data_IF_772155996700
#
_entry.id   IF_772155996700
#
_cell.length_a   1.000
_cell.length_b   1.000
_cell.length_c   1.000
_cell.angle_alpha   90.00
_cell.angle_beta   90.00
_cell.angle_gamma   90.00
#
_symmetry.space_group_name_H-M   'P 1'
#
loop_
_entity.id
_entity.type
_entity.pdbx_description
1 polymer ?
#
# COMPACT_ATOMS: atom_id res chain seq x y z
N UNK A 1 27.88 18.40 5.26
CA UNK A 1 27.29 17.33 5.55
C UNK A 1 26.09 17.11 4.69
N UNK A 2 25.78 16.36 3.75
CA UNK A 2 24.20 16.38 2.55
C UNK A 2 23.46 16.16 3.99
N UNK A 3 22.37 17.14 4.17
CA UNK A 3 21.01 16.79 4.21
C UNK A 3 20.26 16.15 3.77
N UNK A 4 20.64 14.50 4.09
CA UNK A 4 19.83 14.14 3.80
C UNK A 4 17.99 13.86 4.04
N UNK A 5 17.21 14.24 3.17
CA UNK A 5 15.53 14.49 2.72
C UNK A 5 15.13 13.42 3.50
N UNK A 6 14.83 12.90 4.84
CA UNK A 6 14.01 12.12 5.90
C UNK A 6 12.88 12.48 4.78
N UNK A 7 12.65 10.91 4.12
CA UNK A 7 11.00 10.65 3.31
C UNK A 7 10.45 10.67 4.55
N UNK A 8 9.64 11.07 5.34
CA UNK A 8 8.55 10.68 6.21
C UNK A 8 7.67 10.12 5.30
N UNK A 9 6.82 9.29 5.57
CA UNK A 9 5.30 8.49 5.27
C UNK A 9 4.05 8.35 6.26
N UNK A 10 2.91 8.09 6.05
CA UNK A 10 2.43 7.73 6.70
C UNK A 10 1.53 6.68 6.49
N UNK A 11 1.77 5.67 7.23
CA UNK A 11 1.29 4.18 6.48
C UNK A 11 -0.16 4.05 6.87
N UNK A 12 -1.32 3.53 6.09
CA UNK A 12 -2.65 4.12 6.48
C UNK A 12 -3.52 2.81 5.84
N UNK A 13 -2.69 1.77 5.60
CA UNK A 13 -3.55 0.58 5.06
C UNK A 13 -4.88 -0.09 5.47
N UNK A 14 -4.85 -0.35 6.57
CA UNK A 14 -5.62 -0.72 7.34
C UNK A 14 -7.36 0.50 6.67
N UNK A 15 -6.83 1.60 6.74
CA UNK A 15 -8.19 2.54 6.41
C UNK A 15 -8.55 2.55 5.23
N UNK A 16 -7.24 2.28 3.82
CA UNK A 16 -7.72 2.16 2.92
C UNK A 16 -8.08 0.81 2.56
N UNK A 17 -7.69 -0.38 3.48
CA UNK A 17 -8.72 -1.52 3.50
C UNK A 17 -10.02 -1.49 3.42
N UNK A 18 -10.40 -0.99 4.68
CA UNK A 18 -11.53 -0.19 4.97
C UNK A 18 -12.27 0.19 4.25
N UNK A 19 -11.95 1.03 3.55
CA UNK A 19 -12.77 1.83 2.36
C UNK A 19 -13.02 1.10 1.26
N UNK A 20 -12.41 -0.28 1.00
CA UNK A 20 -12.58 -1.08 -0.06
C UNK A 20 -13.42 -2.21 0.45
N UNK A 21 -13.77 -2.09 1.45
CA UNK A 21 -14.82 -3.37 2.43
C UNK A 21 -14.07 -4.69 2.81
N UNK A 22 -12.64 -4.48 3.05
CA UNK A 22 -11.76 -5.41 3.59
C UNK A 22 -11.47 -4.96 4.95
N UNK A 23 -11.66 -6.05 5.77
CA UNK A 23 -11.16 -5.94 7.52
C UNK A 23 -10.16 -6.42 7.32
N UNK A 24 -10.34 -8.06 6.83
CA UNK A 24 -8.47 -8.87 7.56
C UNK A 24 -7.63 -8.50 6.59
N UNK A 25 -6.67 -9.52 7.26
CA UNK A 25 -5.23 -9.51 6.40
C UNK A 25 -5.62 -10.85 5.44
N UNK A 26 -6.50 -11.57 6.01
CA UNK A 26 -6.73 -12.51 5.20
C UNK A 26 -7.62 -12.68 3.90
N UNK A 27 -8.22 -11.94 4.13
CA UNK A 27 -8.84 -10.96 3.14
C UNK A 27 -8.19 -10.42 1.98
N UNK A 28 -6.83 -9.81 2.24
CA UNK A 28 -6.05 -9.41 1.32
C UNK A 28 -5.27 -10.05 0.70
N UNK A 29 -4.34 -11.33 0.99
CA UNK A 29 -3.53 -12.45 0.89
C UNK A 29 -4.23 -12.87 -0.40
N UNK A 30 -5.54 -13.13 -1.08
CA UNK A 30 -5.86 -13.71 -1.96
C UNK A 30 -5.71 -12.49 -3.02
N UNK A 31 -5.95 -11.38 -2.53
CA UNK A 31 -6.12 -9.98 -3.87
C UNK A 31 -4.68 -9.98 -4.06
N UNK A 32 -3.33 -10.10 -2.93
CA UNK A 32 -2.36 -9.96 -3.74
C UNK A 32 -1.70 -10.75 -4.08
N UNK A 33 -2.19 -12.61 -3.76
CA UNK A 33 -1.86 -13.42 -4.80
C UNK A 33 -2.35 -13.06 -6.48
N UNK A 34 -2.99 -12.75 -6.75
CA UNK A 34 -3.89 -12.46 -8.20
C UNK A 34 -2.96 -11.55 -8.77
N UNK A 35 -2.22 -10.36 -8.15
CA UNK A 35 -1.28 -9.92 -8.71
C UNK A 35 0.27 -10.52 -8.50
N UNK A 36 0.14 -12.10 -8.93
CA UNK A 36 1.86 -12.44 -8.61
C UNK A 36 2.52 -11.85 -6.95
N UNK A 37 1.70 -11.49 -6.12
CA UNK A 37 2.30 -11.30 -4.62
C UNK A 37 2.26 -12.48 -3.96
N UNK A 38 3.20 -13.13 -4.06
CA UNK A 38 2.67 -14.57 -2.78
C UNK A 38 3.58 -13.49 -1.30
N UNK A 39 2.67 -13.49 -0.52
CA UNK A 39 3.02 -13.27 0.70
C UNK A 39 1.62 -14.04 1.89
N UNK A 40 2.96 -14.59 2.65
CA UNK A 40 1.78 -15.32 4.32
C UNK A 40 1.38 -14.58 4.79
N UNK A 41 0.13 -14.95 5.15
CA UNK A 41 -0.27 -14.27 5.97
C UNK A 41 -0.56 -13.11 7.07
N UNK A 42 1.24 -14.11 8.25
CA UNK A 42 1.66 -13.11 8.89
C UNK A 42 2.30 -12.06 8.28
N UNK A 43 2.98 -12.11 7.23
CA UNK A 43 3.18 -10.91 6.43
C UNK A 43 2.53 -9.96 6.23
N UNK A 44 1.18 -10.24 6.05
CA UNK A 44 0.09 -9.33 5.56
C UNK A 44 -0.27 -8.35 6.89
N UNK A 45 -0.63 -9.34 8.25
CA UNK A 45 -1.05 -9.18 8.80
C UNK A 45 0.19 -8.14 9.25
N UNK A 46 1.48 -7.88 9.52
CA UNK A 46 2.75 -7.48 9.80
C UNK A 46 2.42 -5.78 8.96
N UNK A 47 1.94 -6.25 7.56
CA UNK A 47 1.68 -4.87 6.93
C UNK A 47 0.56 -4.38 7.06
N UNK A 48 -0.62 -4.74 7.71
CA UNK A 48 -1.51 -3.96 8.11
C UNK A 48 -1.52 -3.67 9.79
N UNK A 49 -0.90 -3.88 10.56
CA UNK A 49 -0.63 -3.88 11.93
C UNK A 49 0.65 -2.59 12.42
N UNK A 50 1.47 -2.83 11.32
CA UNK A 50 2.68 -1.62 11.89
C UNK A 50 3.50 -0.95 10.38
N UNK A 51 3.88 0.10 10.63
CA UNK A 51 4.42 0.82 9.46
C UNK A 51 5.60 -0.28 8.85
N UNK A 52 5.69 -0.57 7.47
CA UNK A 52 6.92 -1.90 7.77
C UNK A 52 8.18 -0.75 7.35
N UNK A 53 9.70 -1.01 7.75
CA UNK A 53 10.67 -0.25 7.64
C UNK A 53 10.96 -0.28 6.40
N UNK A 54 10.39 -2.19 5.19
CA UNK A 54 10.73 -1.95 3.59
C UNK A 54 9.86 -2.27 2.98
N UNK A 55 9.61 -2.19 1.97
CA UNK A 55 8.16 -2.42 1.41
C UNK A 55 8.41 -2.46 -0.08
N UNK A 56 8.55 -3.51 -0.23
CA UNK A 56 8.73 -3.49 -2.45
C UNK A 56 7.96 -3.04 -2.90
N UNK A 57 8.10 -2.40 -4.25
CA UNK A 57 7.69 -1.42 -4.87
C UNK A 57 6.36 -2.23 -5.92
N UNK A 58 6.86 -3.46 -5.82
CA UNK A 58 5.84 -4.52 -6.53
C UNK A 58 4.85 -4.64 -5.27
N UNK A 59 4.46 -4.41 -3.79
CA UNK A 59 3.86 -4.91 -3.06
C UNK A 59 2.97 -3.39 -3.16
N UNK A 60 3.63 -2.56 -3.50
CA UNK A 60 3.63 -1.33 -3.15
C UNK A 60 2.51 -0.87 -4.64
N UNK A 61 2.57 -1.53 -5.45
CA UNK A 61 1.89 -1.21 -6.68
C UNK A 61 0.77 -2.09 -6.52
N UNK A 62 0.49 -3.74 -6.11
CA UNK A 62 -0.16 -4.40 -6.02
C UNK A 62 -1.15 -3.54 -5.44
N UNK A 63 -0.99 -3.21 -3.88
CA UNK A 63 -1.66 -2.69 -3.08
C UNK A 63 -2.62 -1.27 -3.18
N UNK A 64 -1.39 -0.88 -3.96
CA UNK A 64 -2.40 0.98 -5.06
C UNK A 64 -3.71 0.33 -5.58
N UNK A 65 -3.58 -0.88 -6.34
CA UNK A 65 -4.34 -1.42 -7.53
C UNK A 65 -5.25 -1.94 -6.84
N UNK A 66 -5.26 -2.91 -5.87
CA UNK A 66 -6.41 -3.59 -4.81
C UNK A 66 -7.58 -2.10 -4.52
N UNK A 67 -6.91 -1.54 -4.03
CA UNK A 67 -7.69 -0.28 -3.10
C UNK A 67 -7.98 0.69 -3.71
N UNK A 68 -7.64 0.58 -5.09
CA UNK A 68 -7.89 1.71 -6.25
C UNK A 68 -7.23 3.31 -5.25
N UNK A 69 -6.25 3.12 -4.98
CA UNK A 69 -5.53 4.34 -4.24
C UNK A 69 -4.88 4.54 -5.24
N UNK A 70 -5.09 5.89 -6.28
CA UNK A 70 -4.11 6.25 -7.02
C UNK A 70 -3.06 7.35 -5.96
N UNK A 71 -1.66 7.00 -5.91
CA UNK A 71 -0.84 7.72 -5.47
C UNK A 71 -1.59 9.04 -5.95
N UNK A 72 -1.59 10.22 -5.34
CA UNK A 72 -2.64 11.45 -5.22
C UNK A 72 -1.90 12.33 -6.52
N UNK A 73 -2.17 11.77 -7.66
CA UNK A 73 -2.05 12.48 -9.02
C UNK A 73 -1.43 13.90 -8.42
N UNK A 74 -0.13 14.40 -8.66
CA UNK A 74 0.40 15.19 -9.11
C UNK A 74 -0.81 16.19 -9.85
N UNK A 75 -1.36 17.41 -9.74
CA UNK A 75 -2.37 18.14 -10.74
C UNK A 75 -2.02 17.87 -12.55
N UNK A 76 -3.39 16.77 -12.44
CA UNK A 76 -4.01 17.11 -13.92
C UNK A 76 -3.15 18.65 -14.35
N UNK A 77 -2.56 18.96 -14.95
CA UNK A 77 -2.57 20.36 -15.52
C UNK A 77 -3.88 20.15 -16.69
N UNK A 78 -4.73 20.89 -16.14
CA UNK A 78 -6.22 20.79 -17.34
C UNK A 78 -5.79 22.49 -17.52
N UNK A 79 -5.39 22.84 -18.92
CA UNK A 79 -5.63 24.15 -19.36
C UNK A 79 -4.22 24.59 -19.94
N UNK A 80 -4.03 24.04 -20.89
CA UNK A 80 -4.85 24.44 -22.35
C UNK A 80 -3.91 24.48 -23.86
#
# INVERSE_FOLDING_TARGET
>A
MSMKRQVSYRWRLREMMAGRGVFTATELVPLLHERGIDLSASQVHRLVTGTPERLSLPVLAALCDILEVTPRRPGRYLGG
#
